data_IF_132987909894
#
_entry.id   IF_132987909894
#
_cell.length_a   1.000
_cell.length_b   1.000
_cell.length_c   1.000
_cell.angle_alpha   90.00
_cell.angle_beta   90.00
_cell.angle_gamma   90.00
#
_symmetry.space_group_name_H-M   'P 1'
#
loop_
_entity.id
_entity.type
_entity.pdbx_description
1 polymer ?
#
# COMPACT_ATOMS: atom_id res chain seq x y z
N UNK A 1 35.27 14.47 -4.56
CA UNK A 1 34.27 13.86 -4.33
C UNK A 1 33.04 14.27 -4.68
N UNK A 2 33.49 15.54 -5.19
CA UNK A 2 32.15 16.50 -5.19
C UNK A 2 31.48 16.56 -7.02
N UNK A 3 32.43 15.90 -8.10
CA UNK A 3 31.32 15.72 -9.30
C UNK A 3 30.40 15.08 -9.72
N UNK A 4 30.73 13.76 -8.99
CA UNK A 4 29.52 12.42 -8.99
C UNK A 4 28.24 12.55 -8.12
N UNK A 5 28.50 13.78 -7.56
CA UNK A 5 27.21 13.84 -6.16
C UNK A 5 25.79 14.05 -6.83
N UNK A 6 25.62 15.53 -7.86
CA UNK A 6 24.57 15.78 -8.69
C UNK A 6 24.05 14.67 -9.57
N UNK A 7 24.95 14.02 -10.42
CA UNK A 7 24.65 12.95 -11.02
C UNK A 7 23.80 11.78 -10.15
N UNK A 8 24.91 11.40 -9.46
CA UNK A 8 24.07 10.24 -8.36
C UNK A 8 22.81 10.59 -7.73
N UNK A 9 22.51 11.48 -7.30
CA UNK A 9 21.61 12.12 -6.81
C UNK A 9 20.39 11.95 -7.64
N UNK A 10 20.54 13.09 -8.53
CA UNK A 10 19.47 12.99 -9.50
C UNK A 10 19.12 11.74 -10.11
N UNK A 11 19.84 10.57 -10.50
CA UNK A 11 19.62 9.73 -11.13
C UNK A 11 19.18 8.75 -9.61
N UNK A 12 18.99 8.80 -8.65
CA UNK A 12 18.21 8.61 -7.60
C UNK A 12 16.76 8.78 -7.65
N UNK A 13 16.65 10.61 -7.72
CA UNK A 13 15.56 10.95 -7.70
C UNK A 13 14.49 10.66 -9.19
N UNK A 14 15.10 10.17 -10.21
CA UNK A 14 14.55 9.85 -11.46
C UNK A 14 14.18 8.50 -11.40
N UNK A 15 15.02 7.78 -10.93
CA UNK A 15 14.75 6.40 -10.73
C UNK A 15 15.93 5.37 -12.19
N UNK A 16 16.73 6.62 -12.25
CA UNK A 16 17.28 5.92 -13.13
C UNK A 16 18.77 4.76 -12.26
N UNK A 17 18.09 3.67 -12.40
CA UNK A 17 19.05 2.90 -11.22
C UNK A 17 20.60 2.25 -11.56
N UNK A 18 20.12 1.65 -12.95
CA UNK A 18 21.61 1.62 -13.94
C UNK A 18 22.81 2.86 -13.51
N UNK A 19 22.32 3.85 -13.58
CA UNK A 19 23.39 4.89 -13.16
C UNK A 19 24.02 5.07 -11.95
N UNK A 20 22.73 5.12 -10.86
CA UNK A 20 23.32 4.78 -9.79
C UNK A 20 23.87 3.95 -9.03
N UNK A 21 24.26 2.38 -10.15
CA UNK A 21 24.55 1.13 -9.69
C UNK A 21 26.31 1.62 -10.43
N UNK A 22 25.99 2.12 -11.33
CA UNK A 22 27.88 2.73 -12.09
C UNK A 22 28.37 3.42 -11.23
N UNK A 23 27.76 4.55 -10.48
CA UNK A 23 28.44 5.63 -9.83
C UNK A 23 29.09 4.77 -8.39
N UNK A 24 28.07 4.01 -8.48
CA UNK A 24 28.81 3.33 -6.98
C UNK A 24 29.34 2.61 -6.86
N UNK A 25 29.38 1.49 -7.88
CA UNK A 25 30.80 0.67 -8.62
C UNK A 25 31.93 1.67 -8.67
N UNK A 26 31.67 2.71 -9.61
CA UNK A 26 33.32 3.68 -9.92
C UNK A 26 33.60 4.07 -8.20
N UNK A 27 32.98 4.48 -7.46
CA UNK A 27 33.18 5.45 -6.17
C UNK A 27 31.92 4.85 -5.32
N UNK A 28 32.48 3.59 -4.28
CA UNK A 28 31.77 3.19 -3.03
C UNK A 28 31.64 4.21 -2.37
N UNK A 29 32.18 5.44 -1.83
CA UNK A 29 32.33 6.39 -1.14
C UNK A 29 31.12 7.43 -1.02
N UNK A 30 30.48 7.02 -2.22
CA UNK A 30 29.00 7.74 -2.98
C UNK A 30 27.92 7.31 -1.71
N UNK A 31 28.18 6.27 -0.54
CA UNK A 31 26.83 5.78 -0.07
C UNK A 31 26.85 6.50 0.90
N UNK A 32 27.99 7.26 1.42
CA UNK A 32 28.06 8.64 2.68
C UNK A 32 27.81 9.32 2.43
N UNK A 33 27.36 10.76 0.85
CA UNK A 33 26.79 11.13 0.48
C UNK A 33 25.09 11.73 0.86
N UNK A 34 25.30 12.80 0.93
CA UNK A 34 24.09 13.22 1.50
C UNK A 34 23.60 14.68 0.63
N UNK A 35 22.26 14.52 0.42
CA UNK A 35 21.51 15.46 -0.47
C UNK A 35 21.75 17.09 0.53
N UNK A 36 20.93 18.44 -0.34
CA UNK A 36 20.89 19.16 0.94
C UNK A 36 19.65 19.11 1.99
N UNK A 37 18.59 17.98 1.60
CA UNK A 37 17.56 17.82 2.93
C UNK A 37 18.58 16.95 3.86
N UNK A 38 20.10 16.19 3.83
CA UNK A 38 20.48 15.31 4.77
C UNK A 38 19.88 14.04 4.55
N UNK A 39 19.50 13.51 3.17
CA UNK A 39 19.44 12.24 2.66
C UNK A 39 20.09 11.62 1.90
N UNK A 40 20.70 10.61 1.96
CA UNK A 40 21.18 9.34 1.25
C UNK A 40 20.58 9.10 0.26
N UNK A 41 21.33 8.67 -0.80
CA UNK A 41 20.68 7.84 -2.41
C UNK A 41 19.70 6.81 -1.62
N UNK A 42 19.76 6.09 -0.65
CA UNK A 42 18.69 4.98 -0.36
C UNK A 42 17.48 5.77 0.18
N UNK A 43 17.66 7.04 0.79
CA UNK A 43 16.21 7.93 1.66
C UNK A 43 15.50 8.27 0.55
N UNK A 44 16.12 9.12 -0.88
CA UNK A 44 15.55 9.53 -2.17
C UNK A 44 14.44 8.24 -2.73
N UNK A 45 15.66 6.83 -3.23
CA UNK A 45 14.76 5.72 -3.72
C UNK A 45 13.70 5.25 -2.50
N UNK A 46 13.85 5.42 -1.62
CA UNK A 46 12.55 5.31 -0.56
C UNK A 46 11.37 6.21 -0.91
N UNK A 47 11.69 7.53 -0.51
CA UNK A 47 10.48 8.25 -0.84
C UNK A 47 9.74 8.08 -2.59
N UNK A 48 10.96 7.76 -3.44
CA UNK A 48 10.33 7.36 -4.63
C UNK A 48 9.62 5.68 -4.96
N UNK A 49 9.56 5.02 -4.20
CA UNK A 49 9.06 3.52 -4.25
C UNK A 49 10.33 2.73 -5.51
N UNK A 50 11.65 3.21 -5.40
CA UNK A 50 12.25 2.50 -6.43
C UNK A 50 13.35 1.05 -5.82
N UNK A 51 12.35 0.39 -5.94
CA UNK A 51 12.88 -0.79 -5.36
C UNK A 51 13.76 -1.90 -5.72
N UNK A 52 14.30 -1.39 -7.15
CA UNK A 52 15.58 -1.54 -7.63
C UNK A 52 16.55 -1.36 -6.76
N UNK A 53 17.12 0.18 -6.23
CA UNK A 53 17.92 0.58 -6.16
C UNK A 53 17.64 0.23 -4.55
N UNK A 54 16.60 -0.02 -3.14
CA UNK A 54 16.76 -0.52 -2.46
C UNK A 54 16.67 -1.81 -2.52
N UNK A 55 16.46 -2.90 -3.25
CA UNK A 55 17.17 -4.24 -3.13
C UNK A 55 18.88 -4.39 -3.56
N UNK A 56 19.82 -3.35 -4.05
CA UNK A 56 21.08 -3.21 -3.75
C UNK A 56 21.54 -3.32 -2.26
N UNK A 57 20.75 -3.05 -1.26
CA UNK A 57 20.95 -2.77 -0.07
C UNK A 57 21.24 -4.35 0.59
N UNK A 58 20.86 -5.17 -0.08
CA UNK A 58 20.93 -7.22 0.17
C UNK A 58 22.31 -7.49 -0.25
N UNK A 59 22.72 -6.42 -1.02
CA UNK A 59 24.57 -7.14 -1.54
C UNK A 59 25.72 -6.25 -1.14
N UNK A 60 25.10 -5.22 0.42
CA UNK A 60 26.06 -4.54 0.50
C UNK A 60 26.52 -4.90 1.73
N UNK A 61 27.63 -4.47 2.04
CA UNK A 61 28.68 -4.82 3.38
C UNK A 61 27.78 -4.29 4.20
N UNK A 62 27.89 -5.24 5.30
CA UNK A 62 27.33 -5.09 6.92
C UNK A 62 27.24 -3.25 6.97
N UNK A 63 28.79 -2.89 6.83
CA UNK A 63 29.23 -1.31 7.53
C UNK A 63 27.95 -0.81 6.60
N UNK A 64 28.05 -0.84 5.20
CA UNK A 64 27.31 0.15 4.29
C UNK A 64 26.03 0.11 5.03
N UNK A 65 24.92 -0.93 4.94
CA UNK A 65 23.72 -1.35 5.67
C UNK A 65 23.41 -0.57 6.55
N UNK A 66 24.67 -0.60 8.03
CA UNK A 66 24.45 -0.28 9.08
C UNK A 66 24.32 1.72 9.30
N UNK A 67 25.05 2.23 8.27
CA UNK A 67 25.40 3.05 8.33
C UNK A 67 23.76 3.74 7.57
N UNK A 68 23.53 3.34 6.41
CA UNK A 68 22.15 3.87 5.20
C UNK A 68 20.59 4.04 6.33
N UNK A 69 21.02 2.19 6.93
CA UNK A 69 19.47 1.76 8.25
C UNK A 69 19.63 3.01 9.62
N UNK A 70 20.71 3.62 9.78
CA UNK A 70 20.16 4.57 10.50
C UNK A 70 20.95 6.18 10.43
N UNK A 71 20.44 6.43 9.05
CA UNK A 71 20.63 7.94 8.55
C UNK A 71 19.26 8.56 9.08
N UNK A 72 19.14 9.78 9.35
CA UNK A 72 18.63 10.70 9.91
C UNK A 72 18.84 12.18 8.96
N UNK A 73 17.85 12.92 8.14
CA UNK A 73 18.15 14.01 7.29
C UNK A 73 17.63 14.93 8.44
N UNK A 74 17.83 16.17 7.23
CA UNK A 74 17.84 17.79 8.78
C UNK A 74 16.43 18.16 8.88
N UNK A 75 14.71 16.81 9.00
CA UNK A 75 13.81 16.90 9.57
C UNK A 75 13.42 16.11 10.91
N UNK A 76 14.68 15.28 11.01
CA UNK A 76 14.82 14.77 12.11
C UNK A 76 14.06 13.58 11.50
N UNK A 77 14.13 13.18 10.03
CA UNK A 77 13.28 11.89 9.78
C UNK A 77 14.09 10.79 9.63
N UNK A 78 14.10 9.64 10.37
CA UNK A 78 14.76 8.51 9.61
C UNK A 78 14.09 8.00 8.39
N UNK A 79 14.49 6.44 8.08
CA UNK A 79 14.41 5.92 6.72
C UNK A 79 12.91 5.27 6.85
N UNK A 80 12.59 5.16 7.77
CA UNK A 80 11.19 4.76 7.77
C UNK A 80 10.15 5.59 7.65
N UNK A 81 10.71 7.21 8.08
CA UNK A 81 9.61 8.16 7.77
C UNK A 81 9.51 9.06 6.35
N UNK A 82 10.31 8.62 5.69
CA UNK A 82 10.81 8.79 4.25
C UNK A 82 9.64 7.77 3.32
N UNK A 83 9.47 6.48 3.54
CA UNK A 83 8.40 5.82 3.34
C UNK A 83 7.18 6.03 3.44
N UNK A 84 7.12 7.66 4.06
CA UNK A 84 5.43 7.87 3.81
C UNK A 84 5.13 8.14 3.10
N UNK A 85 5.63 8.90 1.88
CA UNK A 85 5.45 9.28 0.51
C UNK A 85 4.40 8.61 -0.53
N UNK A 86 3.57 9.76 -1.06
CA UNK A 86 2.65 9.00 -1.61
C UNK A 86 2.83 8.68 -3.39
N UNK A 87 2.32 7.28 -3.91
CA UNK A 87 2.91 7.55 -5.25
C UNK A 87 3.11 9.34 -5.71
N UNK A 88 2.95 8.94 -6.81
CA UNK A 88 3.05 10.06 -8.23
C UNK A 88 1.71 9.79 -9.04
N UNK A 89 1.15 11.03 -8.64
CA UNK A 89 -0.40 11.12 -9.39
C UNK A 89 -0.49 10.23 -10.44
N UNK A 90 -0.02 10.09 -11.22
CA UNK A 90 0.60 9.53 -12.79
C UNK A 90 0.36 7.98 -12.04
N UNK A 91 0.40 7.07 -11.08
CA UNK A 91 0.52 6.22 -10.64
C UNK A 91 -0.61 5.63 -9.71
N UNK A 92 -1.53 6.45 -9.64
CA UNK A 92 -2.80 6.43 -9.16
C UNK A 92 -3.92 5.18 -9.86
N UNK A 93 -3.86 4.05 -9.21
CA UNK A 93 -5.18 3.48 -9.99
C UNK A 93 -6.66 4.00 -10.10
N UNK A 94 -6.58 4.08 -11.41
CA UNK A 94 -8.06 4.84 -11.82
C UNK A 94 -9.27 3.78 -11.44
N UNK A 95 -9.13 2.74 -11.08
CA UNK A 95 -9.71 1.37 -11.17
C UNK A 95 -10.68 1.64 -9.75
N UNK A 96 -11.95 0.71 -9.93
CA UNK A 96 -12.91 0.59 -8.72
C UNK A 96 -11.83 -0.53 -7.84
N UNK A 97 -11.80 0.10 -6.54
CA UNK A 97 -11.48 -0.43 -5.45
C UNK A 97 -9.80 -0.41 -5.57
N UNK A 98 -9.26 1.06 -6.36
CA UNK A 98 -8.22 0.86 -6.82
C UNK A 98 -7.20 2.05 -5.59
N UNK A 99 -7.70 2.38 -4.75
CA UNK A 99 -7.39 3.01 -3.48
C UNK A 99 -7.26 2.16 -2.07
N UNK A 100 -7.75 0.83 -2.55
CA UNK A 100 -7.36 -0.19 -1.33
C UNK A 100 -6.71 -0.71 -1.91
N UNK A 101 -6.14 -1.17 -3.08
CA UNK A 101 -4.70 -1.75 -3.34
C UNK A 101 -3.88 -0.70 -3.12
N UNK A 102 -3.83 -0.15 -3.45
CA UNK A 102 -2.76 1.22 -3.23
C UNK A 102 -2.42 0.95 -2.09
N UNK A 103 -3.37 0.91 -0.73
CA UNK A 103 -3.15 0.94 0.40
C UNK A 103 -2.35 0.01 0.77
N UNK A 104 -2.69 -0.89 0.30
CA UNK A 104 -1.81 -2.70 0.57
C UNK A 104 -0.36 -2.31 0.43
N UNK A 105 -0.32 -1.91 -0.60
CA UNK A 105 0.90 -1.90 -1.46
C UNK A 105 1.79 -0.99 -0.44
N UNK A 106 1.55 0.27 -0.30
CA UNK A 106 1.84 1.14 0.79
C UNK A 106 2.59 0.48 1.73
N UNK A 107 1.76 -0.25 2.58
CA UNK A 107 1.47 -0.70 4.27
C UNK A 107 2.60 -2.33 3.87
N UNK A 108 3.08 -2.56 2.59
CA UNK A 108 3.67 -3.76 2.25
C UNK A 108 4.87 -2.78 1.90
N UNK A 109 5.16 -1.96 1.50
CA UNK A 109 6.58 -1.18 0.92
C UNK A 109 6.81 -0.71 2.51
N UNK A 110 6.30 -0.09 3.49
CA UNK A 110 6.43 0.55 4.85
C UNK A 110 7.03 -0.63 6.05
N UNK A 111 6.24 -1.59 5.66
CA UNK A 111 7.15 -2.86 6.93
C UNK A 111 7.88 -3.41 5.95
N UNK A 112 8.33 -3.07 4.72
CA UNK A 112 9.33 -3.57 4.16
C UNK A 112 10.63 -2.97 4.67
N UNK A 113 10.34 -1.58 4.54
CA UNK A 113 11.47 -0.56 4.82
C UNK A 113 11.75 -0.10 6.55
N UNK A 114 11.10 -0.91 7.25
CA UNK A 114 10.28 -0.97 8.72
C UNK A 114 11.60 -2.36 8.59
N UNK A 115 11.88 -3.41 8.31
CA UNK A 115 12.76 -4.29 8.43
C UNK A 115 14.23 -3.93 8.40
N UNK A 116 14.34 -2.95 7.64
CA UNK A 116 16.20 -2.52 7.06
C UNK A 116 16.54 -1.71 8.29
N UNK A 117 15.22 -0.84 9.12
CA UNK A 117 15.64 -0.13 10.33
C UNK A 117 15.36 -0.38 11.24
N UNK A 118 16.83 -0.22 12.61
CA UNK A 118 17.20 -1.04 13.68
C UNK A 118 15.91 -0.36 14.64
N UNK A 119 15.15 -1.11 15.03
CA UNK A 119 14.37 -1.40 16.58
C UNK A 119 14.25 0.10 17.47
N UNK A 120 15.73 0.11 17.45
CA UNK A 120 15.97 0.93 18.57
C UNK A 120 15.73 2.79 17.86
N UNK A 121 15.71 2.72 16.69
CA UNK A 121 15.16 4.33 15.53
C UNK A 121 13.86 4.23 15.29
N UNK A 122 13.09 2.67 15.19
CA UNK A 122 11.52 3.04 14.67
C UNK A 122 10.64 4.03 15.54
N UNK A 123 10.58 4.21 16.41
CA UNK A 123 10.00 5.18 17.57
C UNK A 123 9.97 6.07 17.67
N UNK A 124 10.67 7.15 16.38
CA UNK A 124 12.23 8.17 16.89
C UNK A 124 11.00 8.84 16.28
N UNK A 125 10.69 10.49 16.58
CA UNK A 125 9.67 11.44 16.64
C UNK A 125 10.88 12.51 15.43
N UNK A 126 9.54 12.64 14.65
CA UNK A 126 10.79 13.49 13.85
C UNK A 126 10.65 15.38 14.14
N UNK A 127 11.40 15.73 13.85
CA UNK A 127 11.09 17.88 13.90
C UNK A 127 9.53 18.09 14.66
N UNK A 128 9.01 17.40 13.90
CA UNK A 128 7.12 17.80 14.27
C UNK A 128 6.87 17.09 15.71
N UNK A 129 7.65 16.41 15.95
CA UNK A 129 6.99 15.50 17.11
C UNK A 129 6.19 14.27 16.82
N UNK A 130 6.48 13.80 15.67
CA UNK A 130 5.79 12.55 15.25
C UNK A 130 6.53 11.24 15.03
N UNK A 131 5.55 10.38 14.46
CA UNK A 131 6.78 9.20 14.58
C UNK A 131 6.37 8.62 12.88
N UNK A 132 7.34 7.49 12.22
CA UNK A 132 7.09 7.08 11.06
C UNK A 132 5.87 6.88 10.86
N UNK A 133 5.37 6.05 11.82
CA UNK A 133 3.52 5.28 11.51
C UNK A 133 2.72 6.56 12.19
N UNK A 134 2.85 7.35 12.62
CA UNK A 134 2.28 8.44 12.72
C UNK A 134 1.71 9.41 11.48
N UNK A 135 3.09 9.43 10.89
CA UNK A 135 2.93 10.14 9.45
C UNK A 135 2.47 9.67 8.39
N UNK A 136 2.66 8.15 8.57
CA UNK A 136 2.33 7.09 7.25
C UNK A 136 0.57 7.36 7.63
N UNK A 137 0.21 7.72 8.43
CA UNK A 137 -1.58 6.97 8.88
C UNK A 137 -1.85 8.42 7.81
N UNK A 138 -1.35 9.96 8.82
CA UNK A 138 -1.50 10.75 8.40
C UNK A 138 -1.47 11.33 6.92
N UNK A 139 -0.41 11.04 6.19
CA UNK A 139 -0.09 10.39 4.87
C UNK A 139 -1.96 9.81 3.81
N UNK A 140 -1.80 9.15 4.13
CA UNK A 140 -2.29 7.93 3.61
C UNK A 140 -3.98 7.86 4.12
N UNK A 141 -4.35 9.07 4.74
CA UNK A 141 -6.31 9.25 5.07
C UNK A 141 -6.92 9.70 3.81
N UNK A 142 -6.65 10.13 3.30
CA UNK A 142 -7.95 10.28 2.30
C UNK A 142 -8.09 8.85 1.54
N UNK A 143 -7.27 7.41 1.45
CA UNK A 143 -6.98 6.55 0.90
C UNK A 143 -7.49 5.52 1.40
N UNK A 144 -7.36 5.61 3.39
CA UNK A 144 -8.25 4.88 3.77
C UNK A 144 -9.75 5.36 3.94
N UNK A 145 -10.58 6.56 3.93
CA UNK A 145 -11.32 6.91 3.82
C UNK A 145 -12.08 6.90 2.52
N UNK A 146 -11.33 6.69 1.63
CA UNK A 146 -12.13 5.97 0.21
C UNK A 146 -12.18 4.63 0.17
N UNK A 147 -11.04 3.70 0.82
CA UNK A 147 -11.36 2.77 0.92
C UNK A 147 -12.71 2.06 1.92
N UNK A 148 -12.92 2.70 2.93
CA UNK A 148 -13.78 2.47 3.85
C UNK A 148 -14.93 3.06 3.10
N UNK A 149 -15.25 3.79 2.03
CA UNK A 149 -16.17 4.06 1.85
C UNK A 149 -16.59 3.16 0.52
N UNK A 150 -15.48 2.59 -0.36
CA UNK A 150 -15.85 1.62 -1.45
C UNK A 150 -16.57 0.29 -0.39
N UNK A 151 -15.64 -0.06 0.39
CA UNK A 151 -16.32 -1.34 1.29
C UNK A 151 -17.65 -1.17 1.85
N UNK A 152 -18.30 0.30 2.32
CA UNK A 152 -19.12 0.43 2.55
C UNK A 152 -20.57 -0.25 1.70
N UNK A 153 -20.01 0.70 0.10
CA UNK A 153 -21.18 0.30 -0.75
C UNK A 153 -21.10 -0.70 -1.43
N UNK A 154 -20.23 -1.90 -1.33
CA UNK A 154 -20.18 -3.11 -1.70
C UNK A 154 -20.96 -3.70 -0.74
N UNK A 155 -20.94 -3.47 0.47
CA UNK A 155 -21.93 -3.92 1.65
C UNK A 155 -23.18 -3.65 1.18
N UNK A 156 -23.48 -3.11 1.13
CA UNK A 156 -25.00 -2.47 0.87
C UNK A 156 -25.09 -3.25 -0.33
N UNK A 157 -24.56 -2.90 -1.22
CA UNK A 157 -25.07 -3.46 -2.44
C UNK A 157 -25.31 -5.27 -2.05
N UNK A 158 -24.19 -5.73 -1.31
CA UNK A 158 -24.25 -7.27 -1.24
C UNK A 158 -25.31 -7.74 -0.51
N UNK A 159 -25.76 -6.54 0.74
CA UNK A 159 -27.04 -6.80 1.36
C UNK A 159 -28.56 -6.70 0.88
N UNK A 160 -27.96 -6.15 -0.29
CA UNK A 160 -29.57 -5.82 -1.62
C UNK A 160 -29.74 -7.26 -1.97
N UNK A 161 -28.77 -7.42 -2.55
CA UNK A 161 -28.71 -8.68 -3.44
C UNK A 161 -29.48 -10.17 -2.72
N UNK A 162 -29.29 -9.80 -1.42
CA UNK A 162 -29.10 -11.43 -0.48
C UNK A 162 -30.35 -11.14 -0.12
N UNK A 163 -30.95 -9.97 0.05
CA UNK A 163 -32.47 -9.39 0.33
C UNK A 163 -33.46 -10.29 -0.99
N UNK A 164 -32.98 -10.00 -2.07
CA UNK A 164 -34.15 -10.20 -3.12
C UNK A 164 -33.39 -11.71 -2.93
N UNK A 165 -32.54 -12.41 -2.82
CA UNK A 165 -32.26 -13.89 -3.23
C UNK A 165 -33.19 -14.26 -2.08
N UNK A 166 -33.31 -14.00 -0.50
CA UNK A 166 -33.85 -14.59 0.92
C UNK A 166 -35.28 -14.25 0.28
N UNK A 167 -35.92 -12.99 -0.47
CA UNK A 167 -37.72 -12.64 -1.08
C UNK A 167 -37.65 -14.00 -1.59
N UNK A 168 -37.09 -14.30 -2.96
CA UNK A 168 -37.29 -15.12 -3.89
C UNK A 168 -37.69 -16.87 -3.33
N UNK A 169 -36.81 -16.94 -2.33
CA UNK A 169 -36.91 -18.09 -1.93
C UNK A 169 -37.82 -18.23 -0.84
N UNK A 170 -38.56 -17.13 -0.42
CA UNK A 170 -39.69 -17.36 0.53
C UNK A 170 -40.73 -17.17 -0.44
N UNK A 171 -40.67 -16.69 -1.54
CA UNK A 171 -41.97 -16.49 -2.38
C UNK A 171 -42.05 -18.18 -3.06
N UNK A 172 -41.06 -18.18 -3.09
CA UNK A 172 -41.15 -19.86 -4.13
C UNK A 172 -41.45 -20.65 -2.86
N UNK A 173 -41.29 -21.08 -1.74
CA UNK A 173 -41.28 -22.16 -0.69
C UNK A 173 -43.01 -21.89 -0.65
N UNK A 174 -43.59 -20.44 -0.67
CA UNK A 174 -45.06 -20.80 -0.38
C UNK A 174 -46.15 -20.81 -1.55
N UNK A 175 -45.03 -20.62 -2.71
CA UNK A 175 -46.22 -20.91 -3.82
C UNK A 175 -46.15 -22.57 -4.00
N UNK A 176 -46.93 -23.19 -3.10
CA UNK A 176 -47.65 -24.23 -3.67
C UNK A 176 -48.50 -24.44 -5.11
N UNK A 177 -47.40 -25.70 -5.79
CA UNK A 177 -48.26 -25.98 -6.72
C UNK A 177 -49.19 -26.24 -6.63
N UNK A 178 -50.72 -25.36 -6.66
CA UNK A 178 -51.75 -25.57 -6.55
C UNK A 178 -52.67 -25.41 -7.82
N UNK A 179 -52.98 -26.14 -8.67
CA UNK A 179 -53.61 -25.59 -9.98
C UNK A 179 -55.22 -25.78 -9.07
N UNK A 180 -56.48 -24.66 -9.12
CA UNK A 180 -57.25 -24.54 -8.91
C UNK A 180 -58.74 -24.55 -9.15
N UNK A 181 -59.34 -25.53 -9.30
CA UNK A 181 -60.59 -25.60 -10.51
C UNK A 181 -61.50 -24.53 -10.51
N UNK A 182 -62.15 -23.92 -11.69
CA UNK A 182 -63.16 -22.72 -11.67
C UNK A 182 -63.94 -22.65 -10.90
N UNK A 183 -64.13 -23.57 -9.65
CA UNK A 183 -65.13 -23.28 -8.31
C UNK A 183 -64.55 -23.38 -7.04
N UNK A 184 -62.89 -22.70 -7.40
CA UNK A 184 -62.34 -22.11 -6.71
C UNK A 184 -61.83 -22.88 -5.64
N UNK A 185 -61.60 -24.04 -5.66
CA UNK A 185 -61.44 -25.38 -4.70
C UNK A 185 -60.01 -25.73 -5.46
N UNK A 186 -59.04 -25.85 -4.31
CA UNK A 186 -58.12 -26.71 -4.83
C UNK A 186 -57.77 -28.16 -5.21
N UNK A 187 -57.54 -28.42 -5.99
CA UNK A 187 -56.74 -29.43 -6.96
C UNK A 187 -56.05 -30.48 -5.85
N UNK A 188 -56.53 -31.26 -4.94
CA UNK A 188 -55.57 -31.69 -4.59
C UNK A 188 -55.88 -33.68 -4.85
N UNK A 189 -54.34 -33.36 -5.28
CA UNK A 189 -54.32 -35.15 -6.51
C UNK A 189 -54.37 -36.13 -5.23
N UNK A 190 -55.14 -37.37 -5.30
CA UNK A 190 -55.11 -38.07 -4.16
C UNK A 190 -54.24 -39.30 -4.76
N UNK A 191 -53.28 -39.06 -4.71
CA UNK A 191 -52.74 -40.63 -4.77
C UNK A 191 -52.84 -41.68 -4.06
N UNK A 192 -53.68 -42.94 -4.66
CA UNK A 192 -53.73 -44.42 -3.43
C UNK A 192 -52.71 -45.01 -3.08
N UNK A 193 -52.58 -45.20 -2.12
CA UNK A 193 -51.33 -45.82 -1.93
C UNK A 193 -51.82 -47.50 -2.09
N UNK A 194 -50.86 -47.87 -2.97
CA UNK A 194 -51.05 -49.77 -3.12
C UNK A 194 -49.41 -50.46 -2.35
#
# INVERSE_FOLDING_TARGET
>A
MAILSEPFFTAARVGLHEVVVEIFVACPDMIYSLDEEGRTALGIAVMNRDIDIYNLTSWMRYGFRQFLSTQIDHGNNTLLHLARALPPKHKVNLVSGGAIIQMQNELIWYRQVKKFVPSSIQEMKNIEGKTAAVVFTETHNEMIKEGERWLKDLAGSCSVVSGLIASVMFASAITVPGDYGDNGMPNFRKNPIS
#
